data_IF_144634435347
#
_entry.id   IF_144634435347
#
_cell.length_a   1.000
_cell.length_b   1.000
_cell.length_c   1.000
_cell.angle_alpha   90.00
_cell.angle_beta   90.00
_cell.angle_gamma   90.00
#
_symmetry.space_group_name_H-M   'P 1'
#
loop_
_entity.id
_entity.type
_entity.pdbx_description
1 polymer ?
#
# COMPACT_ATOMS: atom_id res chain seq x y z
N UNK A 1 -8.59 -27.62 11.87
CA UNK A 1 -8.40 -25.84 12.03
C UNK A 1 -7.10 -26.32 12.70
N UNK A 2 -6.10 -25.87 12.00
CA UNK A 2 -4.75 -25.65 12.69
C UNK A 2 -4.50 -24.22 13.04
N UNK A 3 -3.90 -25.18 14.86
CA UNK A 3 -3.48 -24.32 15.76
C UNK A 3 -2.44 -23.11 15.04
N UNK A 4 -2.54 -22.33 14.20
CA UNK A 4 -1.37 -21.29 14.26
C UNK A 4 0.23 -21.16 15.19
N UNK A 5 1.13 -21.66 14.71
CA UNK A 5 2.18 -21.47 15.70
C UNK A 5 1.84 -19.73 16.55
N UNK A 6 2.21 -20.34 17.95
CA UNK A 6 2.52 -18.78 18.35
C UNK A 6 3.68 -17.92 18.20
N UNK A 7 3.99 -17.11 17.25
CA UNK A 7 4.94 -16.36 17.11
C UNK A 7 4.81 -15.43 15.47
N UNK A 8 4.21 -16.33 14.78
CA UNK A 8 4.10 -15.60 13.23
C UNK A 8 3.26 -14.29 12.92
N UNK A 9 3.73 -13.48 12.36
CA UNK A 9 3.28 -12.37 12.00
C UNK A 9 2.38 -12.37 11.31
N UNK A 10 1.21 -11.76 10.66
CA UNK A 10 0.07 -11.68 9.72
C UNK A 10 -0.35 -10.49 9.65
N UNK A 11 -0.17 -10.03 8.54
CA UNK A 11 -1.05 -8.52 7.71
C UNK A 11 -1.98 -8.98 6.73
N UNK A 12 -3.03 -7.98 7.60
CA UNK A 12 -3.78 -8.29 6.05
C UNK A 12 -2.90 -7.48 5.00
N UNK A 13 -3.77 -7.21 4.12
CA UNK A 13 -3.42 -6.90 2.93
C UNK A 13 -4.35 -5.98 2.00
N UNK A 14 -4.97 -4.86 1.94
CA UNK A 14 -5.84 -3.99 0.70
C UNK A 14 -4.97 -3.47 -0.77
N UNK A 15 -5.83 -3.70 -1.62
CA UNK A 15 -5.26 -2.62 -2.92
C UNK A 15 -6.64 -1.44 -2.46
N UNK A 16 -6.66 -1.01 -3.38
CA UNK A 16 -7.34 0.25 -3.77
C UNK A 16 -9.02 0.02 -3.20
N UNK A 17 -9.46 0.89 -2.29
CA UNK A 17 -10.53 0.67 -1.89
C UNK A 17 -11.47 1.54 -1.89
N UNK A 18 -11.28 2.67 -3.33
CA UNK A 18 -12.68 3.48 -3.87
C UNK A 18 -13.55 2.46 -4.19
N UNK A 19 -15.07 3.03 -4.21
CA UNK A 19 -16.17 2.47 -5.02
C UNK A 19 -16.57 0.96 -4.20
N UNK A 20 -17.44 0.06 -5.17
CA UNK A 20 -18.77 -0.62 -4.00
C UNK A 20 -18.44 -2.21 -4.66
N UNK A 21 -18.43 -2.96 -3.38
CA UNK A 21 -18.09 -4.26 -3.93
C UNK A 21 -18.90 -4.67 -4.88
N UNK A 22 -18.14 -5.54 -5.79
CA UNK A 22 -18.71 -6.24 -6.64
C UNK A 22 -20.39 -6.85 -6.70
N UNK A 23 -20.95 -6.71 -7.62
CA UNK A 23 -22.37 -7.26 -7.21
C UNK A 23 -22.99 -6.39 -6.09
N UNK A 24 -22.72 -5.48 -5.73
CA UNK A 24 -23.60 -5.25 -3.89
C UNK A 24 -23.71 -3.33 -4.31
N UNK A 25 -24.68 -3.07 -3.34
CA UNK A 25 -24.30 -1.69 -3.05
C UNK A 25 -23.45 -1.30 -1.91
N UNK A 26 -23.08 -2.44 -1.20
CA UNK A 26 -21.82 -1.84 -0.08
C UNK A 26 -20.71 -1.16 -0.61
N UNK A 27 -20.56 -0.16 0.03
CA UNK A 27 -18.99 0.57 -0.23
C UNK A 27 -17.77 -0.24 0.12
N UNK A 28 -16.72 -0.28 -0.77
CA UNK A 28 -15.56 -0.84 -0.70
C UNK A 28 -14.96 -0.37 1.34
N UNK A 29 -14.88 0.92 1.33
CA UNK A 29 -14.65 1.52 2.45
C UNK A 29 -15.47 0.70 3.93
N UNK A 30 -16.91 0.43 4.21
CA UNK A 30 -17.37 -0.22 5.01
C UNK A 30 -17.42 -1.52 5.01
N UNK A 31 -16.61 -2.03 3.79
CA UNK A 31 -16.37 -3.63 3.66
C UNK A 31 -14.94 -3.39 4.57
N UNK A 32 -14.08 -2.85 4.37
CA UNK A 32 -12.37 -2.81 5.22
C UNK A 32 -12.59 -2.37 6.31
N UNK A 33 -13.45 -1.96 7.17
CA UNK A 33 -13.53 -1.57 8.00
C UNK A 33 -14.19 -2.80 9.06
N UNK A 34 -15.17 -3.30 8.48
CA UNK A 34 -16.05 -4.77 8.93
C UNK A 34 -14.42 -5.63 9.21
N UNK A 35 -13.69 -6.12 8.06
CA UNK A 35 -13.30 -6.91 7.83
C UNK A 35 -11.73 -6.30 8.76
N UNK A 36 -11.45 -4.98 9.12
CA UNK A 36 -10.78 -5.18 10.09
C UNK A 36 -11.38 -5.59 11.65
N UNK A 37 -12.06 -5.62 11.70
CA UNK A 37 -12.95 -6.19 12.97
C UNK A 37 -12.90 -7.77 12.84
N UNK A 38 -12.93 -8.23 11.81
CA UNK A 38 -13.39 -9.79 11.97
C UNK A 38 -12.05 -10.33 11.77
N UNK A 39 -11.31 -9.94 11.03
CA UNK A 39 -9.51 -10.77 10.10
C UNK A 39 -8.93 -11.04 11.78
N UNK A 40 -8.54 -12.25 11.78
CA UNK A 40 -7.88 -12.32 12.78
C UNK A 40 -6.16 -12.09 12.59
N UNK A 41 -5.84 -10.98 12.28
CA UNK A 41 -4.42 -10.22 11.70
C UNK A 41 -3.67 -9.36 12.82
N UNK A 42 -2.52 -9.48 12.60
CA UNK A 42 -1.95 -8.10 13.67
C UNK A 42 -1.89 -6.98 12.90
N UNK A 43 -1.94 -6.32 12.16
CA UNK A 43 -2.20 -5.48 11.08
C UNK A 43 -2.57 -5.43 9.99
N UNK A 44 -3.28 -3.94 9.40
CA UNK A 44 -3.12 -3.73 8.02
C UNK A 44 -2.39 -3.13 7.06
N UNK A 45 -1.92 -3.63 5.53
CA UNK A 45 -1.22 -2.72 5.12
C UNK A 45 -1.80 -2.34 3.82
N UNK A 46 -2.45 -1.02 3.22
CA UNK A 46 -3.10 -0.44 2.14
C UNK A 46 -2.12 0.41 1.23
N UNK A 47 -2.35 0.11 0.16
CA UNK A 47 -1.52 0.30 -1.21
C UNK A 47 -1.76 1.97 -1.66
N UNK A 48 -2.82 2.54 -1.27
CA UNK A 48 -2.95 3.91 -2.01
C UNK A 48 -4.57 3.59 -2.24
N UNK A 49 -5.08 4.70 -2.77
CA UNK A 49 -6.68 5.06 -3.17
C UNK A 49 -7.70 4.76 -2.10
N UNK A 50 -7.43 5.10 -0.68
CA UNK A 50 -8.44 4.79 0.40
C UNK A 50 -9.98 5.57 0.07
N UNK A 51 -9.79 7.09 -0.64
CA UNK A 51 -10.92 8.22 -1.14
C UNK A 51 -11.38 8.20 0.13
N UNK A 52 -11.90 7.40 1.25
CA UNK A 52 -12.75 6.86 1.99
C UNK A 52 -12.31 7.12 3.32
N UNK A 53 -11.81 7.91 4.03
CA UNK A 53 -11.57 7.96 6.25
C UNK A 53 -12.14 7.44 6.45
N UNK A 54 -12.26 6.42 7.42
CA UNK A 54 -12.72 5.70 8.79
C UNK A 54 -11.95 5.52 9.87
N UNK A 55 -12.58 5.59 10.77
CA UNK A 55 -12.08 5.32 11.54
C UNK A 55 -11.80 3.28 12.09
N UNK A 56 -10.50 2.19 12.22
CA UNK A 56 -10.73 0.84 11.98
C UNK A 56 -10.88 0.45 13.49
N UNK A 57 -11.01 -0.75 13.49
CA UNK A 57 -11.05 -1.83 14.81
C UNK A 57 -9.31 -2.47 14.94
N UNK A 58 -8.36 -2.36 14.02
CA UNK A 58 -7.14 -2.61 14.11
C UNK A 58 -6.19 -1.28 12.92
N UNK A 59 -4.73 -1.32 13.40
CA UNK A 59 -3.96 -0.68 13.16
C UNK A 59 -3.80 -1.04 11.13
N UNK A 60 -4.37 0.11 10.65
CA UNK A 60 -4.19 -0.05 9.19
C UNK A 60 -2.73 1.04 9.04
N UNK A 61 -2.06 1.10 8.40
CA UNK A 61 -0.98 1.68 7.59
C UNK A 61 -0.52 1.94 6.25
N UNK A 62 -1.00 3.18 6.06
CA UNK A 62 -1.44 3.24 4.34
C UNK A 62 -0.56 4.28 3.68
N UNK A 63 -0.23 3.92 2.93
CA UNK A 63 0.08 4.98 1.93
C UNK A 63 -1.20 5.89 0.66
N UNK A 64 -0.92 6.87 0.39
CA UNK A 64 -2.22 7.18 -0.55
C UNK A 64 -1.48 7.34 -2.26
N UNK A 65 -2.87 7.15 -2.94
CA UNK A 65 -2.90 7.00 -4.33
C UNK A 65 -3.24 8.31 -4.94
N UNK A 66 -3.30 8.24 -6.52
CA UNK A 66 -3.83 9.47 -6.50
C UNK A 66 -5.34 10.10 -6.47
N UNK A 67 -6.33 8.84 -5.89
CA UNK A 67 -7.35 9.28 -6.09
C UNK A 67 -7.57 9.62 -4.59
N UNK A 68 -6.59 9.57 -4.03
CA UNK A 68 -6.76 10.23 -2.49
C UNK A 68 -6.85 11.91 -2.56
N UNK A 69 -7.70 12.14 -1.11
CA UNK A 69 -7.74 13.79 -1.24
C UNK A 69 -6.70 14.64 -0.31
N UNK A 70 -5.73 15.10 -1.01
CA UNK A 70 -4.54 15.63 -0.11
C UNK A 70 -4.47 16.36 0.97
N UNK A 71 -5.77 16.95 0.91
CA UNK A 71 -6.44 18.14 2.01
C UNK A 71 -6.74 16.99 3.02
N UNK A 72 -7.40 16.06 2.89
CA UNK A 72 -8.09 15.11 3.46
C UNK A 72 -7.21 14.10 4.25
N UNK A 73 -5.42 13.79 3.42
CA UNK A 73 -4.75 13.51 4.59
C UNK A 73 -3.87 13.95 5.34
N UNK A 74 -3.81 15.76 4.89
CA UNK A 74 -2.70 16.27 5.84
C UNK A 74 -4.05 16.17 6.76
N UNK A 75 -4.98 16.58 7.11
CA UNK A 75 -5.81 16.54 8.19
C UNK A 75 -5.58 15.52 8.98
N UNK A 76 -5.62 14.51 8.43
CA UNK A 76 -4.93 13.01 9.29
C UNK A 76 -3.59 13.24 9.63
N UNK A 77 -2.92 13.54 9.51
CA UNK A 77 -1.22 13.51 9.44
C UNK A 77 -1.47 15.06 10.80
N UNK A 78 -2.04 15.91 10.61
CA UNK A 78 -2.06 16.86 11.72
C UNK A 78 -2.97 16.60 12.92
N UNK A 79 -3.74 15.49 13.15
CA UNK A 79 -4.68 15.32 13.89
C UNK A 79 -5.68 16.03 14.08
N UNK A 80 -6.14 17.20 13.21
CA UNK A 80 -7.28 18.11 12.98
C UNK A 80 -8.79 17.02 12.70
N UNK A 81 -8.14 15.57 11.75
CA UNK A 81 -9.18 14.80 11.48
C UNK A 81 -8.92 13.22 12.32
N UNK A 82 -9.29 13.36 13.63
CA UNK A 82 -8.84 12.20 14.47
C UNK A 82 -8.99 10.78 13.93
N UNK A 83 -8.89 9.78 13.32
CA UNK A 83 -9.38 8.72 13.25
C UNK A 83 -7.97 7.39 13.84
N UNK A 84 -9.15 6.92 14.48
CA UNK A 84 -8.92 5.51 14.96
C UNK A 84 -7.87 4.84 14.15
N UNK A 85 -6.80 4.02 15.08
CA UNK A 85 -6.32 3.10 14.21
C UNK A 85 -5.96 3.07 12.53
N UNK A 86 -5.88 4.74 11.95
CA UNK A 86 -5.64 4.98 10.82
C UNK A 86 -4.29 5.78 10.81
N UNK A 87 -3.18 4.83 10.43
CA UNK A 87 -1.58 5.63 10.47
C UNK A 87 -1.39 5.66 9.36
N UNK A 88 -0.99 6.82 8.04
CA UNK A 88 -0.11 7.41 7.25
C UNK A 88 0.90 6.62 7.38
N UNK A 89 1.76 6.09 6.51
CA UNK A 89 2.99 6.00 6.71
C UNK A 89 3.54 6.85 5.65
N UNK A 90 4.43 8.21 5.61
CA UNK A 90 4.91 8.99 4.95
C UNK A 90 6.14 8.36 4.39
N UNK A 91 6.31 9.05 3.01
CA UNK A 91 7.43 8.96 2.26
C UNK A 91 8.80 8.76 2.81
N UNK A 92 9.37 7.90 2.71
CA UNK A 92 10.66 7.71 3.14
C UNK A 92 10.95 7.25 4.57
N UNK A 93 9.42 7.18 5.46
CA UNK A 93 9.45 7.11 6.93
C UNK A 93 9.55 5.12 6.93
N UNK A 94 10.07 5.01 8.19
CA UNK A 94 10.39 3.44 7.97
C UNK A 94 9.70 2.58 9.48
N UNK A 95 8.44 2.27 9.14
CA UNK A 95 7.72 1.35 10.25
C UNK A 95 8.21 0.28 10.68
N UNK A 96 8.24 -0.34 12.15
CA UNK A 96 8.85 -1.28 12.60
C UNK A 96 7.68 -2.08 13.01
N UNK A 97 6.96 -3.00 12.64
CA UNK A 97 5.86 -4.15 13.33
C UNK A 97 6.60 -4.86 14.13
N UNK A 98 6.88 -5.32 15.14
CA UNK A 98 6.90 -6.23 15.96
C UNK A 98 5.85 -7.05 16.40
N UNK A 99 5.70 -8.42 16.30
CA UNK A 99 5.11 -9.26 17.19
C UNK A 99 6.25 -10.69 18.04
N UNK A 100 6.28 -11.10 19.12
CA UNK A 100 7.14 -11.60 19.54
C UNK A 100 8.47 -11.33 19.27
N UNK A 101 8.89 -11.65 18.95
CA UNK A 101 10.61 -11.62 18.35
C UNK A 101 10.53 -11.02 17.13
N UNK A 102 9.84 -11.27 16.28
CA UNK A 102 10.06 -10.82 15.17
C UNK A 102 9.57 -9.88 14.57
N UNK A 103 9.74 -8.89 13.67
CA UNK A 103 10.10 -7.29 13.60
C UNK A 103 10.49 -7.37 11.67
N UNK A 104 8.84 -7.00 11.52
CA UNK A 104 9.09 -6.64 9.96
C UNK A 104 9.39 -4.83 9.98
N UNK A 105 10.21 -4.53 8.69
CA UNK A 105 10.04 -2.82 8.56
C UNK A 105 9.97 -2.69 7.46
N UNK A 106 8.86 -1.69 7.28
CA UNK A 106 8.13 -1.34 6.30
C UNK A 106 7.92 0.20 5.61
N UNK A 107 7.81 0.25 4.69
CA UNK A 107 8.23 1.59 4.08
C UNK A 107 7.43 2.00 2.72
N UNK A 108 7.22 3.07 2.10
CA UNK A 108 6.41 3.34 1.33
C UNK A 108 6.90 4.51 0.94
N UNK A 109 6.42 5.30 -0.86
CA UNK A 109 6.47 5.83 -1.39
C UNK A 109 4.64 6.34 -2.08
N UNK A 110 4.23 7.74 -1.66
CA UNK A 110 3.09 8.01 -1.64
C UNK A 110 2.76 8.52 -2.72
N UNK A 111 1.94 8.63 -3.37
CA UNK A 111 1.32 9.39 -4.56
C UNK A 111 1.42 8.54 -5.55
N UNK A 112 0.77 8.74 -6.78
CA UNK A 112 1.18 8.00 -8.51
C UNK A 112 2.24 8.66 -9.18
N UNK A 113 2.79 8.55 -10.23
CA UNK A 113 3.50 9.04 -11.23
C UNK A 113 3.07 10.34 -12.07
N UNK A 114 3.38 11.00 -12.14
CA UNK A 114 2.90 11.75 -13.13
C UNK A 114 3.84 12.65 -13.78
N UNK A 115 4.51 12.52 -14.65
CA UNK A 115 5.62 13.18 -15.77
C UNK A 115 5.67 14.83 -15.35
N UNK A 116 4.28 15.95 -15.82
CA UNK A 116 3.73 17.28 -14.91
C UNK A 116 4.67 17.17 -13.89
N UNK A 117 4.62 16.37 -13.16
CA UNK A 117 4.69 16.77 -11.74
C UNK A 117 5.99 16.21 -10.89
N UNK A 118 6.95 15.68 -11.96
CA UNK A 118 8.04 14.59 -11.28
C UNK A 118 9.05 15.65 -11.13
N UNK A 119 9.29 16.95 -12.08
CA UNK A 119 10.34 17.31 -12.13
C UNK A 119 9.86 18.56 -11.56
N UNK A 120 9.42 19.08 -10.51
CA UNK A 120 8.29 20.06 -10.20
C UNK A 120 9.80 20.62 -8.97
N UNK A 121 9.92 21.88 -9.20
CA UNK A 121 11.00 22.12 -8.27
C UNK A 121 10.19 22.53 -6.90
N UNK A 122 10.53 21.92 -5.37
CA UNK A 122 10.04 22.07 -4.43
C UNK A 122 10.08 23.17 -3.72
N UNK A 123 10.84 24.18 -4.73
CA UNK A 123 10.83 25.27 -3.90
C UNK A 123 9.41 26.24 -3.95
N UNK A 124 8.65 26.10 -5.26
CA UNK A 124 7.55 26.57 -5.22
C UNK A 124 6.47 25.87 -4.49
N UNK A 125 5.20 26.81 -4.65
CA UNK A 125 3.99 25.95 -3.69
C UNK A 125 3.40 25.12 -4.97
N UNK A 126 3.18 24.31 -4.75
CA UNK A 126 2.66 23.08 -5.55
C UNK A 126 0.99 23.06 -5.36
N UNK A 127 0.66 23.19 -6.65
CA UNK A 127 -0.66 23.23 -6.91
C UNK A 127 -1.45 21.80 -5.78
N UNK A 128 -2.28 22.24 -4.92
CA UNK A 128 -2.94 21.27 -4.37
C UNK A 128 -3.01 19.75 -5.31
N UNK A 129 -3.44 20.01 -6.36
CA UNK A 129 -3.66 17.95 -7.25
C UNK A 129 -2.68 17.63 -7.32
N UNK A 130 -1.31 18.61 -7.70
CA UNK A 130 0.11 17.61 -7.44
C UNK A 130 0.87 16.86 -6.39
N UNK A 131 -0.24 16.75 -5.39
CA UNK A 131 0.43 16.43 -3.89
C UNK A 131 -0.04 14.72 -4.08
N UNK A 132 -1.39 14.73 -5.13
CA UNK A 132 -1.53 13.41 -5.08
C UNK A 132 -0.53 12.62 -6.08
N UNK A 133 0.74 12.98 -6.15
CA UNK A 133 1.74 12.65 -7.23
C UNK A 133 2.99 12.71 -6.27
N UNK A 134 3.80 11.98 -6.61
CA UNK A 134 5.13 11.66 -6.15
C UNK A 134 5.95 12.85 -7.13
N UNK A 135 7.25 13.30 -6.44
CA UNK A 135 8.45 13.96 -7.53
C UNK A 135 9.76 12.98 -7.12
N UNK A 136 10.98 13.81 -7.84
CA UNK A 136 11.99 13.26 -7.74
C UNK A 136 12.93 13.02 -6.61
N UNK A 137 12.38 13.87 -5.33
CA UNK A 137 13.03 14.49 -4.49
C UNK A 137 12.61 13.11 -3.26
N UNK A 138 11.15 12.80 -3.41
CA UNK A 138 10.35 11.48 -2.66
C UNK A 138 11.15 10.48 -3.25
N UNK A 139 11.31 10.16 -4.32
CA UNK A 139 11.97 9.13 -5.08
C UNK A 139 13.53 9.33 -4.43
N UNK A 140 14.57 10.24 -4.65
CA UNK A 140 15.29 10.42 -3.81
C UNK A 140 15.82 9.74 -2.44
N UNK A 141 14.82 10.16 -1.67
CA UNK A 141 14.71 9.80 -0.17
C UNK A 141 14.41 8.42 0.05
N UNK A 142 13.46 7.54 -0.62
CA UNK A 142 13.37 6.30 -0.54
C UNK A 142 14.42 6.07 -1.31
N UNK A 143 15.35 6.22 -1.86
CA UNK A 143 16.92 5.59 -2.20
C UNK A 143 17.77 5.46 -1.35
N UNK A 144 17.48 6.40 -0.56
CA UNK A 144 18.55 6.04 0.51
C UNK A 144 18.10 4.81 1.72
N UNK A 145 16.61 4.47 1.44
CA UNK A 145 16.25 3.24 2.35
C UNK A 145 17.58 2.08 2.41
N UNK A 146 17.19 1.35 3.71
CA UNK A 146 18.25 0.37 3.74
C UNK A 146 17.26 -0.84 4.28
N UNK A 147 17.67 -2.35 4.09
CA UNK A 147 16.56 -3.07 5.10
C UNK A 147 15.34 -3.01 5.08
N UNK A 148 14.69 -2.97 4.13
CA UNK A 148 13.70 -2.70 4.08
C UNK A 148 12.09 -4.57 3.66
N UNK A 149 11.85 -4.53 4.53
CA UNK A 149 11.07 -6.25 4.29
C UNK A 149 9.97 -6.27 3.47
N UNK A 150 9.38 -5.15 3.85
CA UNK A 150 7.67 -4.48 2.88
C UNK A 150 7.89 -3.24 2.26
N UNK A 151 7.90 -3.18 0.76
CA UNK A 151 7.88 -1.50 0.36
C UNK A 151 6.71 -1.27 -0.48
N UNK A 152 6.01 -0.31 -0.01
CA UNK A 152 4.68 0.16 -0.56
C UNK A 152 4.97 1.29 -1.45
N UNK A 153 4.01 0.84 -2.84
CA UNK A 153 3.98 1.76 -3.61
C UNK A 153 2.80 1.76 -4.56
N UNK A 154 2.23 2.90 -4.79
CA UNK A 154 0.72 3.14 -5.37
C UNK A 154 0.98 2.27 -6.81
N UNK A 155 2.05 3.00 -7.16
CA UNK A 155 2.31 2.24 -8.89
C UNK A 155 2.74 1.28 -9.43
N UNK A 156 2.79 0.31 -9.79
CA UNK A 156 3.87 -0.57 -10.02
C UNK A 156 5.43 -0.39 -10.35
N UNK A 157 6.55 -1.41 -10.48
CA UNK A 157 7.85 -0.85 -11.17
C UNK A 157 7.66 -1.27 -12.56
N UNK A 158 8.29 -0.86 -13.31
CA UNK A 158 8.71 -0.59 -14.90
C UNK A 158 9.41 -1.92 -15.27
N UNK A 159 9.38 -2.90 -16.21
CA UNK A 159 10.16 -3.64 -16.48
C UNK A 159 9.79 -5.18 -15.99
N UNK A 160 8.15 -5.55 -15.58
CA UNK A 160 8.31 -6.29 -15.05
C UNK A 160 6.40 -7.05 -15.68
N UNK A 161 6.20 -6.11 -16.65
CA UNK A 161 4.86 -6.60 -17.73
C UNK A 161 3.97 -5.93 -16.79
N UNK A 162 3.77 -5.10 -16.07
CA UNK A 162 2.06 -4.49 -15.37
C UNK A 162 1.44 -3.86 -16.35
N UNK A 163 0.32 -3.78 -16.78
CA UNK A 163 -0.09 -3.16 -17.29
C UNK A 163 -1.07 -4.63 -19.16
N UNK A 164 -1.74 -3.80 -19.92
CA UNK A 164 -1.45 -4.53 -21.42
C UNK A 164 0.09 -4.04 -22.02
N UNK A 165 0.39 -4.63 -23.21
CA UNK A 165 1.15 -3.79 -23.80
C UNK A 165 1.09 -2.43 -24.06
N UNK A 166 2.04 -1.37 -24.34
CA UNK A 166 3.45 -1.27 -23.46
C UNK A 166 3.13 -1.37 -22.12
N UNK A 167 4.03 -1.64 -21.36
CA UNK A 167 4.62 -1.89 -19.66
C UNK A 167 3.68 -0.39 -18.95
N UNK A 168 3.01 -0.42 -18.16
CA UNK A 168 2.87 1.02 -18.08
C UNK A 168 3.45 1.27 -16.37
N UNK A 169 4.32 0.07 -16.01
CA UNK A 169 4.69 0.72 -14.96
C UNK A 169 5.90 1.58 -15.22
N UNK A 170 6.45 1.98 -14.00
CA UNK A 170 7.04 3.24 -13.51
C UNK A 170 7.96 2.78 -13.35
N UNK A 171 9.26 3.82 -14.00
CA UNK A 171 10.79 3.10 -14.08
C UNK A 171 11.30 4.26 -12.97
N UNK A 172 11.13 5.30 -12.14
CA UNK A 172 11.10 5.85 -10.81
C UNK A 172 10.84 4.50 -9.84
N UNK A 173 9.51 3.53 -9.69
CA UNK A 173 9.16 2.82 -8.83
C UNK A 173 10.26 1.45 -9.12
N UNK A 174 10.90 1.54 -10.56
CA UNK A 174 11.49 0.64 -10.56
C UNK A 174 13.07 0.50 -9.97
N UNK A 175 13.43 2.10 -10.08
CA UNK A 175 14.72 2.34 -9.67
C UNK A 175 14.69 1.90 -8.04
N UNK A 176 13.80 2.31 -6.98
CA UNK A 176 13.59 1.98 -5.72
C UNK A 176 13.79 0.75 -5.54
N UNK A 177 12.97 0.04 -6.43
CA UNK A 177 13.11 -1.38 -6.29
C UNK A 177 14.38 -2.37 -6.97
N UNK A 178 15.15 -1.72 -7.41
CA UNK A 178 16.33 -2.15 -7.57
C UNK A 178 17.56 -1.78 -7.10
N UNK A 179 17.22 -0.61 -6.32
CA UNK A 179 18.44 0.02 -5.37
C UNK A 179 17.79 -0.71 -3.41
N UNK A 180 16.88 -0.40 -3.06
CA UNK A 180 15.91 -0.82 -1.93
C UNK A 180 16.03 -2.35 -1.75
N UNK A 181 16.00 -3.04 -2.90
CA UNK A 181 16.03 -4.35 -3.20
C UNK A 181 14.94 -5.25 -1.60
N UNK A 182 13.61 -4.38 -1.35
CA UNK A 182 13.00 -4.95 -0.44
C UNK A 182 12.65 -6.58 -0.61
N UNK A 183 12.48 -7.19 0.78
CA UNK A 183 12.12 -8.76 0.34
C UNK A 183 10.39 -8.58 -0.42
N UNK A 184 9.51 -8.03 0.07
CA UNK A 184 7.99 -7.56 -0.96
C UNK A 184 8.52 -6.02 -1.60
N UNK A 185 7.84 -5.94 -2.76
CA UNK A 185 6.94 -4.80 -3.13
C UNK A 185 5.41 -4.75 -3.55
N UNK A 186 4.70 -4.41 -2.34
CA UNK A 186 3.25 -4.41 -2.75
C UNK A 186 3.15 -3.50 -3.41
N UNK A 187 2.11 -3.12 -4.21
CA UNK A 187 1.30 -2.04 -5.54
C UNK A 187 0.06 -2.28 -5.73
N UNK A 188 -0.47 -1.22 -5.88
CA UNK A 188 -1.99 -0.94 -6.37
C UNK A 188 -2.32 -0.08 -7.69
N UNK A 189 -2.95 0.63 -8.10
CA UNK A 189 -3.50 1.20 -8.92
C UNK A 189 -3.69 0.43 -10.56
N UNK A 190 -3.20 -0.63 -10.83
CA UNK A 190 -3.06 -1.33 -12.01
C UNK A 190 -4.40 -2.02 -11.80
N UNK A 191 -5.11 -2.43 -10.59
CA UNK A 191 -6.49 -3.34 -10.74
C UNK A 191 -6.52 -4.57 -11.20
N UNK A 192 -5.41 -5.71 -11.11
CA UNK A 192 -4.98 -6.59 -11.13
C UNK A 192 -3.94 -7.39 -10.37
N UNK A 193 -4.63 -8.94 -10.21
CA UNK A 193 -3.63 -9.42 -9.47
C UNK A 193 -2.51 -9.87 -10.30
N UNK A 194 -1.26 -9.67 -9.80
CA UNK A 194 0.10 -10.26 -10.59
C UNK A 194 0.67 -10.41 -9.54
N UNK A 195 1.93 -11.22 -9.59
CA UNK A 195 2.98 -11.81 -9.19
C UNK A 195 4.39 -11.70 -10.10
N UNK A 196 5.44 -11.10 -9.89
CA UNK A 196 6.52 -10.90 -10.31
C UNK A 196 7.58 -11.18 -9.22
N UNK A 197 8.83 -11.89 -10.37
CA UNK A 197 10.22 -11.79 -9.51
C UNK A 197 10.97 -11.27 -10.15
N UNK A 198 11.93 -10.30 -9.34
CA UNK A 198 13.32 -10.14 -9.55
C UNK A 198 14.63 -11.29 -8.75
N UNK A 199 15.63 -10.88 -9.09
CA UNK A 199 17.06 -11.81 -8.36
C UNK A 199 16.58 -11.12 -6.52
N UNK A 200 15.91 -10.74 -6.16
CA UNK A 200 16.03 -9.90 -4.65
C UNK A 200 14.90 -9.92 -4.10
N UNK A 201 13.72 -9.96 -4.85
CA UNK A 201 12.24 -9.58 -4.57
C UNK A 201 11.30 -9.86 -4.91
N UNK A 202 10.11 -9.77 -4.53
CA UNK A 202 9.04 -10.26 -5.21
C UNK A 202 8.46 -9.18 -4.97
N UNK A 203 6.68 -8.56 -6.13
CA UNK A 203 6.93 -7.59 -6.05
C UNK A 203 4.98 -8.05 -6.70
N UNK A 204 3.88 -7.81 -6.06
CA UNK A 204 2.70 -8.06 -6.10
C UNK A 204 2.05 -6.62 -6.68
N UNK A 205 1.74 -6.65 -7.71
CA UNK A 205 0.12 -5.71 -8.50
C UNK A 205 -1.28 -6.88 -7.48
N UNK A 206 -1.82 -5.54 -6.91
CA UNK A 206 -2.80 -5.94 -5.81
C UNK A 206 -4.26 -5.90 -7.12
N UNK A 207 -5.22 -6.39 -6.83
CA UNK A 207 -6.51 -6.03 -7.64
C UNK A 207 -7.43 -5.41 -6.23
N UNK A 208 -8.06 -4.61 -6.97
CA UNK A 208 -9.07 -3.79 -5.66
C UNK A 208 -9.51 -4.44 -4.38
N UNK A 209 -9.80 -4.00 -3.55
CA UNK A 209 -10.89 -4.49 -2.30
C UNK A 209 -12.33 -4.90 -2.85
N UNK A 210 -12.41 -4.40 -4.16
CA UNK A 210 -13.98 -4.42 -4.03
C UNK A 210 -14.31 -6.24 -5.13
N UNK A 211 -12.87 -6.92 -5.57
CA UNK A 211 -12.43 -8.39 -5.47
C UNK A 211 -12.44 -9.27 -4.97
N UNK A 212 -11.22 -8.76 -4.22
CA UNK A 212 -10.17 -10.16 -3.17
C UNK A 212 -9.62 -8.86 -2.31
N UNK A 213 -9.30 -9.23 -1.07
CA UNK A 213 -8.18 -9.09 0.11
C UNK A 213 -7.01 -10.31 0.17
N UNK A 214 -5.91 -9.73 1.17
CA UNK A 214 -5.02 -10.85 1.20
C UNK A 214 -4.35 -10.72 2.37
N UNK A 215 -3.82 -11.86 2.65
CA UNK A 215 -2.83 -11.99 3.90
C UNK A 215 -1.43 -12.31 3.70
N UNK A 216 -0.61 -11.66 4.50
CA UNK A 216 0.11 -11.73 4.13
C UNK A 216 1.11 -12.56 5.28
N UNK A 217 1.71 -13.54 5.33
CA UNK A 217 2.16 -14.75 6.07
C UNK A 217 3.66 -14.04 6.46
N UNK A 218 4.06 -13.61 7.20
CA UNK A 218 5.07 -13.09 7.57
C UNK A 218 6.76 -14.34 7.62
N UNK A 219 6.05 -15.32 8.47
CA UNK A 219 7.12 -16.61 8.09
C UNK A 219 7.51 -16.94 7.07
N UNK A 220 6.03 -17.62 6.53
CA UNK A 220 6.40 -17.99 4.51
C UNK A 220 7.01 -16.97 3.96
N UNK A 221 6.31 -15.55 4.26
CA UNK A 221 6.69 -14.53 3.01
C UNK A 221 5.61 -14.85 1.68
N UNK A 222 4.56 -15.64 2.38
CA UNK A 222 3.49 -15.62 1.61
C UNK A 222 2.32 -14.89 1.39
N UNK A 223 1.95 -14.61 0.27
CA UNK A 223 0.43 -13.83 -0.09
C UNK A 223 -1.11 -14.70 -0.40
N UNK A 224 -1.33 -14.77 0.40
CA UNK A 224 -2.87 -15.72 0.32
C UNK A 224 -4.00 -14.51 -0.27
N UNK A 225 -4.67 -15.38 -1.30
CA UNK A 225 -5.45 -14.50 -1.92
C UNK A 225 -7.33 -14.86 -1.20
N UNK A 226 -7.69 -14.06 -1.01
CA UNK A 226 -9.64 -14.17 -0.79
C UNK A 226 -10.51 -13.16 -1.24
N UNK A 227 -11.31 -13.88 -2.07
CA UNK A 227 -12.59 -13.06 -2.40
C UNK A 227 -13.49 -12.01 -1.44
N UNK A 228 -13.65 -10.72 -1.59
CA UNK A 228 -14.17 -9.86 -0.85
C UNK A 228 -15.76 -10.47 -0.59
N UNK A 229 -16.19 -11.33 -1.42
CA UNK A 229 -17.71 -11.53 -1.31
C UNK A 229 -17.87 -13.14 -0.14
N UNK A 230 -16.81 -13.25 -0.09
CA UNK A 230 -16.53 -14.67 0.91
C UNK A 230 -17.37 -14.55 2.55
N UNK A 231 -16.95 -12.97 2.81
CA UNK A 231 -17.55 -11.71 4.50
C UNK A 231 -18.72 -11.56 4.05
N UNK A 232 -19.66 -11.67 3.57
CA UNK A 232 -20.81 -11.25 3.21
C UNK A 232 -22.10 -12.77 3.66
#
# INVERSE_FOLDING_TARGET
MEIGRRGDMRLGVLGDIHGYLSGSDRMCIDFAVNLTATLAVDAFLQVGDMCHYRSFARPVHWIYGNNDWPDVVRQVETGERPLQHLHHLKTGEVLTLSHGTEHVRIAGLNGAFEDLYYDLDLKTERPLESLAFFGRADVEQCLTLRHIDVFLAHGCPAGLGYGREPDHGVPAIRAILDVVQPRLMLCGHAHFFREAHTATSTVYSLNQLKDEYYILDTSSWTLERFPSRSLV
#
